data_IF_502457365245
#
_entry.id   IF_502457365245
#
_cell.length_a   1.000
_cell.length_b   1.000
_cell.length_c   1.000
_cell.angle_alpha   90.00
_cell.angle_beta   90.00
_cell.angle_gamma   90.00
#
_symmetry.space_group_name_H-M   'P 1'
#
loop_
_entity.id
_entity.type
_entity.pdbx_description
1 polymer ?
#
# COMPACT_ATOMS: atom_id res chain seq x y z
N UNK A 1 22.51 -12.10 -8.11
CA UNK A 1 21.84 -10.77 -8.18
C UNK A 1 21.03 -9.99 -7.70
N UNK A 2 21.28 -8.73 -7.51
CA UNK A 2 20.35 -7.64 -6.69
C UNK A 2 19.14 -7.93 -6.56
N UNK A 3 18.52 -8.28 -5.25
CA UNK A 3 17.30 -8.68 -5.34
C UNK A 3 16.39 -7.38 -5.07
N UNK A 4 15.06 -7.60 -5.89
CA UNK A 4 13.96 -6.09 -6.13
C UNK A 4 14.13 -5.21 -5.13
N UNK A 5 14.14 -5.74 -3.96
CA UNK A 5 14.11 -4.63 -2.53
C UNK A 5 15.36 -4.17 -2.35
N UNK A 6 16.62 -4.78 -2.77
CA UNK A 6 17.48 -3.58 -3.04
C UNK A 6 17.65 -2.70 -3.93
N UNK A 7 17.05 -2.70 -4.93
CA UNK A 7 17.08 -1.88 -6.19
C UNK A 7 15.57 -0.89 -5.29
N UNK A 8 14.52 -1.16 -5.10
CA UNK A 8 13.70 -0.05 -4.41
C UNK A 8 14.17 0.47 -3.22
N UNK A 9 14.96 -0.08 -2.74
CA UNK A 9 15.36 1.01 -1.47
C UNK A 9 16.36 1.46 -1.64
N UNK A 10 17.69 0.77 -2.35
CA UNK A 10 18.61 1.72 -2.87
C UNK A 10 19.60 2.36 -1.59
N UNK A 11 19.88 1.47 -0.34
CA UNK A 11 20.37 1.35 0.77
C UNK A 11 20.09 3.51 1.71
N UNK A 12 18.74 4.14 1.24
CA UNK A 12 18.32 4.59 2.20
C UNK A 12 16.74 4.90 2.32
N UNK A 13 16.21 5.11 3.21
CA UNK A 13 15.44 5.69 3.81
C UNK A 13 13.90 6.03 2.78
N UNK A 14 13.37 5.16 2.39
CA UNK A 14 12.31 5.49 0.96
C UNK A 14 10.91 6.16 1.53
N UNK A 15 10.25 7.07 0.74
CA UNK A 15 9.19 7.87 1.27
C UNK A 15 8.28 7.42 0.25
N UNK A 16 7.22 6.98 1.09
CA UNK A 16 5.71 6.33 0.04
C UNK A 16 4.33 7.87 0.65
N UNK A 17 3.94 7.84 -0.36
CA UNK A 17 2.94 8.44 0.20
C UNK A 17 1.76 7.22 0.01
N UNK A 18 1.28 7.25 1.76
CA UNK A 18 -0.10 6.72 2.10
C UNK A 18 -1.51 7.34 1.47
N UNK A 19 -1.80 5.81 0.81
CA UNK A 19 -2.68 6.32 -0.56
C UNK A 19 -2.66 7.64 -1.29
N UNK A 20 -1.54 7.77 -1.83
CA UNK A 20 -0.63 8.97 -2.14
C UNK A 20 -0.50 9.93 -1.07
N UNK A 21 -0.73 10.82 -2.09
CA UNK A 21 -0.89 12.43 -0.69
C UNK A 21 -1.89 12.80 -0.34
N UNK A 22 -2.03 11.86 1.05
CA UNK A 22 -3.89 12.06 1.09
C UNK A 22 -4.00 13.76 2.54
N UNK A 23 -2.33 13.93 2.51
CA UNK A 23 -2.86 14.77 3.59
C UNK A 23 -2.86 16.31 2.76
N UNK A 24 -3.28 16.33 1.60
CA UNK A 24 -3.67 17.47 0.62
C UNK A 24 -4.53 17.01 -0.80
N UNK A 25 -4.97 15.63 -0.94
CA UNK A 25 -5.56 15.13 -1.75
C UNK A 25 -6.30 14.06 -1.31
N UNK A 26 -7.89 13.64 -2.00
CA UNK A 26 -8.29 12.70 -1.51
C UNK A 26 -7.97 11.06 -1.83
N UNK A 27 -7.43 10.45 -0.65
CA UNK A 27 -7.19 9.34 -0.67
C UNK A 27 -7.55 8.01 -1.79
N UNK A 28 -6.81 7.61 -1.93
CA UNK A 28 -6.73 6.70 -3.13
C UNK A 28 -7.12 7.07 -4.27
N UNK A 29 -6.75 8.22 -4.88
CA UNK A 29 -7.26 8.41 -5.75
C UNK A 29 -6.23 9.26 -7.09
N UNK A 30 -6.63 8.98 -8.53
CA UNK A 30 -5.41 9.56 -9.30
C UNK A 30 -4.75 11.00 -8.62
N UNK A 31 -5.54 12.02 -8.04
CA UNK A 31 -5.06 13.41 -7.60
C UNK A 31 -4.29 13.15 -6.80
N UNK A 32 -4.42 12.05 -5.52
CA UNK A 32 -3.32 11.81 -4.38
C UNK A 32 -2.15 11.82 -4.78
N UNK A 33 -2.00 10.16 -6.23
CA UNK A 33 -1.01 9.58 -6.48
C UNK A 33 -0.17 10.50 -7.69
N UNK A 34 -0.44 11.24 -8.08
CA UNK A 34 0.17 12.26 -8.90
C UNK A 34 0.65 13.21 -7.90
N UNK A 35 -0.08 14.08 -6.96
CA UNK A 35 0.57 15.06 -6.21
C UNK A 35 1.71 14.46 -5.20
N UNK A 36 1.86 13.18 -4.86
CA UNK A 36 2.81 11.96 -4.32
C UNK A 36 4.03 12.35 -5.34
N UNK A 37 3.71 11.83 -6.24
CA UNK A 37 4.79 11.82 -7.10
C UNK A 37 5.71 13.27 -7.94
N UNK A 38 4.90 14.47 -8.00
CA UNK A 38 4.98 16.08 -7.97
C UNK A 38 5.97 16.13 -6.86
N UNK A 39 5.61 15.88 -5.77
CA UNK A 39 6.35 15.97 -4.40
C UNK A 39 7.46 15.49 -4.27
N UNK A 40 8.17 14.65 -5.12
CA UNK A 40 9.07 13.71 -5.14
C UNK A 40 9.48 12.45 -4.30
N UNK A 41 8.14 11.93 -4.17
CA UNK A 41 8.01 10.61 -3.62
C UNK A 41 8.42 9.43 -4.02
N UNK A 42 9.17 8.44 -3.29
CA UNK A 42 10.11 6.94 -4.29
C UNK A 42 8.85 6.30 -4.65
N UNK A 43 7.80 6.57 -3.90
CA UNK A 43 6.65 5.56 -4.26
C UNK A 43 5.17 5.75 -3.60
N UNK A 44 4.25 5.28 -3.64
CA UNK A 44 2.56 4.92 -2.94
C UNK A 44 2.39 4.44 -2.23
N UNK A 45 1.91 3.70 -1.25
CA UNK A 45 0.92 2.89 -0.72
C UNK A 45 -0.61 3.14 -1.33
N UNK A 46 -1.54 2.01 -1.69
CA UNK A 46 -2.64 1.81 -1.72
C UNK A 46 -3.51 1.00 -1.98
N UNK A 47 -4.99 0.97 -1.75
CA UNK A 47 -5.62 -0.58 -1.03
C UNK A 47 -6.24 -1.14 -2.27
N UNK A 48 -6.34 -1.93 -2.28
CA UNK A 48 -7.01 -2.88 -3.25
C UNK A 48 -8.36 -3.82 -3.01
N UNK A 49 -9.72 -3.70 -3.61
CA UNK A 49 -10.26 -4.18 -3.24
C UNK A 49 -11.11 -4.82 -4.76
N UNK A 50 -12.22 -5.73 -4.31
CA UNK A 50 -12.90 -6.31 -5.72
C UNK A 50 -14.64 -5.57 -5.58
N UNK A 51 -15.20 -4.93 -6.65
CA UNK A 51 -16.37 -5.06 -6.93
C UNK A 51 -17.01 -6.64 -7.73
N UNK A 52 -18.40 -6.28 -7.34
CA UNK A 52 -19.34 -7.20 -7.78
C UNK A 52 -19.46 -8.53 -9.05
N UNK A 53 -18.81 -8.01 -9.87
CA UNK A 53 -18.47 -7.75 -11.37
C UNK A 53 -16.71 -7.99 -11.15
N UNK A 54 -16.19 -8.28 -10.37
CA UNK A 54 -14.60 -8.49 -10.58
C UNK A 54 -13.70 -7.60 -10.69
N UNK A 55 -14.04 -6.13 -10.99
CA UNK A 55 -13.15 -4.88 -11.70
C UNK A 55 -12.01 -4.88 -9.65
N UNK A 56 -10.80 -4.41 -9.77
CA UNK A 56 -10.01 -4.25 -9.13
C UNK A 56 -10.56 -2.79 -8.71
N UNK A 57 -10.75 -2.44 -7.59
CA UNK A 57 -11.33 -0.57 -7.53
C UNK A 57 -10.05 -0.16 -6.29
N UNK A 58 -9.29 0.96 -6.15
CA UNK A 58 -8.36 1.21 -5.02
C UNK A 58 -9.11 2.15 -3.94
N UNK A 59 -9.73 1.05 -2.49
CA UNK A 59 -10.34 1.91 -1.81
C UNK A 59 -9.97 1.18 -0.52
N UNK A 60 -9.82 2.17 0.41
CA UNK A 60 -9.47 1.16 1.86
C UNK A 60 -10.74 0.60 2.39
N UNK A 61 -11.27 1.06 3.03
CA UNK A 61 -12.92 0.77 3.51
C UNK A 61 -13.47 -0.30 2.37
N UNK A 62 -14.29 -1.67 3.20
CA UNK A 62 -15.18 -2.65 2.53
C UNK A 62 -16.93 -1.35 1.82
N UNK A 63 -16.75 0.18 2.52
CA UNK A 63 -17.61 0.88 1.91
C UNK A 63 -17.17 2.14 1.38
N UNK A 64 -18.28 2.37 0.27
CA UNK A 64 -17.68 3.89 -0.20
C UNK A 64 -18.24 4.81 0.69
N UNK A 65 -18.48 4.68 1.50
CA UNK A 65 -19.30 5.48 2.62
C UNK A 65 -18.58 7.10 2.91
N UNK A 66 -17.44 6.57 3.34
CA UNK A 66 -16.52 7.53 4.17
C UNK A 66 -15.65 8.41 2.76
N UNK A 67 -15.88 8.03 1.60
CA UNK A 67 -14.42 9.05 0.56
C UNK A 67 -15.34 8.75 -0.52
N UNK A 68 -16.62 8.71 -0.37
CA UNK A 68 -17.61 9.37 -2.16
C UNK A 68 -18.81 9.93 -1.26
N UNK A 69 -19.82 10.34 -2.68
CA UNK A 69 -21.23 10.41 -2.31
C UNK A 69 -22.22 9.46 -2.28
N UNK A 70 -21.36 8.23 -2.72
CA UNK A 70 -22.44 7.14 -2.06
C UNK A 70 -22.48 5.98 -1.18
N UNK A 71 -23.35 5.39 -0.67
CA UNK A 71 -23.33 4.12 0.31
C UNK A 71 -23.57 2.73 -0.22
N UNK A 72 -22.99 2.13 0.49
CA UNK A 72 -22.97 0.48 0.48
C UNK A 72 -21.82 0.17 0.22
N UNK A 73 -21.82 -1.75 0.71
CA UNK A 73 -20.18 -2.02 0.31
C UNK A 73 -19.45 -2.33 -1.18
N UNK A 74 -18.47 -2.05 -1.43
CA UNK A 74 -18.20 -1.82 -2.49
C UNK A 74 -18.52 -3.48 -3.35
N UNK A 75 -17.89 -4.31 -2.98
CA UNK A 75 -18.12 -5.89 -2.92
C UNK A 75 -19.89 -6.24 -3.76
N UNK A 76 -20.56 -5.37 -3.22
CA UNK A 76 -21.90 -5.16 -3.82
C UNK A 76 -22.35 -4.71 -4.82
N UNK A 77 -21.55 -3.64 -5.38
CA UNK A 77 -21.23 -2.83 -7.04
C UNK A 77 -20.49 -3.21 -8.09
N UNK A 78 -21.13 -2.93 -9.20
CA UNK A 78 -20.55 -3.53 -10.07
C UNK A 78 -19.47 -1.87 -10.65
N UNK A 79 -18.65 -2.07 -11.05
CA UNK A 79 -17.36 -1.34 -11.73
C UNK A 79 -18.36 -0.22 -12.61
N UNK A 80 -19.29 -0.72 -13.33
CA UNK A 80 -20.10 0.53 -13.87
C UNK A 80 -20.98 1.66 -12.69
N UNK A 81 -21.30 1.24 -11.52
CA UNK A 81 -22.07 1.60 -10.02
C UNK A 81 -20.87 2.44 -9.53
N UNK A 82 -19.13 1.91 -9.20
CA UNK A 82 -18.70 2.73 -9.11
C UNK A 82 -18.08 4.09 -9.39
N UNK A 83 -17.76 3.72 -10.75
CA UNK A 83 -17.73 4.56 -11.91
C UNK A 83 -18.64 6.07 -11.59
N UNK A 84 -19.90 6.02 -11.13
CA UNK A 84 -20.79 7.24 -10.90
C UNK A 84 -20.96 7.99 -9.96
N UNK A 85 -20.13 7.37 -8.89
CA UNK A 85 -19.18 8.20 -7.73
C UNK A 85 -18.26 8.93 -7.75
N UNK A 86 -18.99 10.05 -7.10
CA UNK A 86 -17.63 11.24 -6.70
C UNK A 86 -16.96 11.24 -5.22
N UNK A 87 -15.46 10.63 -5.60
CA UNK A 87 -14.55 10.30 -4.27
C UNK A 87 -13.82 11.67 -4.41
N UNK A 88 -14.04 13.22 -4.44
CA UNK A 88 -13.34 13.69 -4.17
C UNK A 88 -13.86 15.15 -3.68
N UNK A 89 -15.49 15.41 -3.73
CA UNK A 89 -15.53 16.36 -3.12
C UNK A 89 -16.16 16.39 -1.80
N UNK A 90 -16.21 15.56 -1.05
CA UNK A 90 -15.67 15.15 0.47
C UNK A 90 -14.65 15.50 1.11
N UNK A 91 -13.64 15.73 0.38
CA UNK A 91 -12.54 16.41 0.86
C UNK A 91 -12.40 17.77 0.69
N UNK A 92 -12.29 18.23 -1.21
CA UNK A 92 -12.76 19.72 -0.84
C UNK A 92 -13.52 19.48 -2.85
N UNK A 93 -14.05 20.91 -2.51
CA UNK A 93 -14.67 20.84 -3.77
C UNK A 93 -13.90 21.26 -5.28
N UNK A 94 -12.68 21.72 -5.14
CA UNK A 94 -11.48 21.52 -5.81
C UNK A 94 -11.41 19.92 -6.66
N UNK A 95 -11.77 19.36 -5.97
CA UNK A 95 -11.55 17.41 -6.59
C UNK A 95 -13.18 17.29 -6.86
N UNK A 96 -14.20 17.84 -6.90
CA UNK A 96 -15.61 17.37 -7.33
C UNK A 96 -15.36 16.76 -8.52
N UNK A 97 -16.22 15.66 -8.84
CA UNK A 97 -15.57 14.71 -10.33
C UNK A 97 -14.64 13.80 -10.41
N UNK A 98 -13.95 14.01 -9.24
CA UNK A 98 -12.64 12.52 -8.67
C UNK A 98 -13.48 10.98 -9.05
N UNK A 99 -13.16 10.39 -9.34
CA UNK A 99 -13.51 9.25 -9.33
C UNK A 99 -12.62 8.07 -8.86
N UNK A 100 -12.84 6.83 -8.17
CA UNK A 100 -12.18 5.81 -7.13
C UNK A 100 -12.40 5.47 -8.82
N UNK A 101 -10.50 4.79 -8.40
CA UNK A 101 -9.74 4.62 -9.85
C UNK A 101 -9.55 3.03 -9.67
N UNK A 102 -9.48 2.10 -11.03
CA UNK A 102 -8.94 1.17 -11.01
C UNK A 102 -7.32 0.62 -10.97
N UNK A 103 -7.14 -0.55 -10.27
CA UNK A 103 -5.64 -0.50 -9.65
C UNK A 103 -5.26 -0.93 -11.52
N UNK A 104 -5.58 -0.97 -12.42
CA UNK A 104 -5.12 -0.56 -14.33
C UNK A 104 -4.64 1.08 -14.58
N UNK A 105 -5.90 1.76 -13.94
CA UNK A 105 -5.53 3.31 -14.33
C UNK A 105 -4.25 3.68 -13.23
N UNK A 106 -4.99 3.31 -11.98
CA UNK A 106 -3.70 3.64 -11.47
C UNK A 106 -2.09 3.12 -11.84
N UNK A 107 -1.86 1.85 -12.33
CA UNK A 107 -0.48 1.54 -12.98
C UNK A 107 0.02 2.34 -14.67
N UNK A 108 -1.08 2.31 -15.14
CA UNK A 108 -0.82 3.17 -16.17
C UNK A 108 -0.47 4.61 -15.63
N UNK A 109 -0.92 5.37 -14.90
CA UNK A 109 -0.50 6.74 -14.78
C UNK A 109 0.87 6.65 -14.22
N UNK A 110 1.10 6.07 -12.66
CA UNK A 110 2.32 5.93 -12.01
C UNK A 110 3.02 4.91 -12.05
N UNK A 111 2.66 3.68 -12.49
CA UNK A 111 3.51 2.61 -12.51
C UNK A 111 5.00 2.39 -12.76
N UNK A 112 5.30 3.49 -13.79
CA UNK A 112 6.92 3.47 -14.60
C UNK A 112 7.20 4.86 -13.60
N UNK A 113 6.95 5.47 -12.87
CA UNK A 113 7.61 6.44 -12.16
C UNK A 113 7.60 6.11 -10.65
N UNK A 114 6.90 5.24 -10.50
CA UNK A 114 6.95 5.33 -8.47
C UNK A 114 6.95 4.29 -8.37
N UNK A 115 7.72 3.84 -7.36
CA UNK A 115 7.28 2.25 -6.58
C UNK A 115 5.94 2.01 -6.12
N UNK A 116 5.44 1.05 -6.03
CA UNK A 116 4.01 0.59 -5.60
C UNK A 116 3.90 -0.63 -4.28
N UNK A 117 3.35 0.63 -3.28
CA UNK A 117 3.02 -0.88 -2.50
C UNK A 117 1.45 -1.45 -2.33
N UNK A 118 1.02 -2.28 -2.59
CA UNK A 118 -0.15 -2.61 -3.14
C UNK A 118 -1.13 -3.26 -1.64
N UNK A 119 -1.46 -2.87 -0.81
CA UNK A 119 -2.14 -3.50 -0.39
C UNK A 119 -3.28 -4.39 -0.13
N UNK A 120 -3.88 -5.81 -0.85
CA UNK A 120 -4.70 -6.30 -0.67
C UNK A 120 -5.63 -6.35 0.53
N UNK A 121 -6.94 -5.89 0.41
CA UNK A 121 -7.91 -5.62 1.66
C UNK A 121 -8.28 -7.25 1.70
N UNK A 122 -8.40 -7.81 3.26
CA UNK A 122 -8.91 -8.86 3.47
C UNK A 122 -10.41 -9.31 4.08
N UNK A 123 -10.73 -7.74 4.35
CA UNK A 123 -12.48 -7.72 4.90
C UNK A 123 -13.47 -8.46 4.06
N UNK A 124 -13.82 -8.95 5.12
CA UNK A 124 -14.91 -10.24 4.54
C UNK A 124 -13.98 -11.35 4.00
N UNK A 125 -15.11 -12.74 3.46
CA UNK A 125 -14.14 -13.49 3.20
C UNK A 125 -13.82 -13.35 1.68
N UNK A 126 -12.06 -13.06 1.24
CA UNK A 126 -12.01 -13.24 0.00
C UNK A 126 -11.48 -14.73 -0.22
N UNK A 127 -11.62 -15.58 0.61
CA UNK A 127 -11.21 -16.85 0.24
C UNK A 127 -12.36 -17.36 -0.91
N UNK A 128 -11.54 -17.76 -2.35
CA UNK A 128 -12.11 -18.09 -3.62
C UNK A 128 -12.71 -16.94 -4.42
N UNK A 129 -12.44 -15.69 -4.09
CA UNK A 129 -12.22 -14.42 -4.98
C UNK A 129 -11.72 -14.04 -6.05
N UNK A 130 -10.19 -14.60 -6.06
CA UNK A 130 -9.34 -14.71 -6.81
C UNK A 130 -8.64 -13.63 -6.93
N UNK A 131 -8.98 -12.49 -6.01
CA UNK A 131 -8.37 -11.31 -5.95
C UNK A 131 -7.30 -11.15 -6.31
N UNK A 132 -6.22 -12.41 -5.63
CA UNK A 132 -4.53 -12.62 -5.71
C UNK A 132 -4.00 -12.67 -7.11
N UNK A 133 -4.92 -13.08 -7.79
CA UNK A 133 -4.67 -13.43 -9.23
C UNK A 133 -4.62 -13.01 -9.92
N UNK A 134 -5.54 -11.67 -9.57
CA UNK A 134 -5.78 -10.78 -10.25
C UNK A 134 -5.12 -9.57 -10.19
N UNK A 135 -5.00 -9.37 -8.87
CA UNK A 135 -3.26 -7.90 -8.79
C UNK A 135 -2.21 -8.77 -9.67
N UNK A 136 -1.80 -10.24 -9.70
CA UNK A 136 -1.02 -11.24 -10.21
C UNK A 136 -1.11 -10.40 -11.55
N UNK A 137 -1.95 -10.64 -12.34
CA UNK A 137 -2.34 -10.72 -13.95
C UNK A 137 -1.94 -9.12 -14.04
N UNK A 138 -2.39 -7.93 -13.07
CA UNK A 138 -1.96 -6.68 -13.46
C UNK A 138 -0.74 -6.61 -13.69
N UNK A 139 -0.06 -6.76 -12.25
CA UNK A 139 1.41 -6.57 -12.49
C UNK A 139 1.83 -7.07 -13.38
N UNK A 140 1.79 -8.13 -14.11
CA UNK A 140 2.39 -8.81 -15.09
C UNK A 140 2.02 -8.37 -16.51
N UNK A 141 0.51 -7.60 -16.41
CA UNK A 141 -0.10 -6.84 -17.85
C UNK A 141 1.09 -6.02 -17.84
N UNK A 142 1.27 -5.02 -16.99
CA UNK A 142 1.97 -3.44 -17.25
C UNK A 142 4.13 -3.96 -16.77
N UNK A 143 4.17 -4.99 -16.74
CA UNK A 143 5.20 -5.42 -16.10
C UNK A 143 6.12 -4.87 -15.05
N UNK A 144 5.25 -4.79 -14.03
CA UNK A 144 5.88 -3.92 -12.90
C UNK A 144 6.64 -4.60 -11.66
N UNK A 145 6.81 -6.32 -12.02
CA UNK A 145 6.87 -7.12 -10.58
C UNK A 145 8.87 -6.34 -9.81
N UNK A 146 9.20 -5.49 -10.67
CA UNK A 146 10.12 -4.42 -10.22
C UNK A 146 10.30 -3.82 -9.11
N UNK A 147 9.03 -3.24 -9.52
CA UNK A 147 8.76 -1.94 -9.10
C UNK A 147 7.45 -1.87 -8.19
N UNK A 148 6.97 -3.26 -7.06
CA UNK A 148 5.67 -3.29 -7.07
C UNK A 148 5.80 -4.42 -5.47
N UNK A 149 5.44 -3.81 -4.52
CA UNK A 149 5.80 -4.98 -3.22
C UNK A 149 3.70 -5.06 -2.76
N UNK A 150 3.57 -6.16 -2.37
CA UNK A 150 2.48 -6.57 -2.33
C UNK A 150 2.63 -6.76 -0.60
N UNK A 151 1.61 -6.36 0.26
CA UNK A 151 1.32 -6.19 2.08
C UNK A 151 -0.36 -6.56 1.54
N UNK A 152 -0.76 -6.88 3.42
CA UNK A 152 -1.69 -7.40 3.78
C UNK A 152 -1.51 -7.56 5.48
N UNK A 153 -2.92 -7.05 5.99
CA UNK A 153 -2.81 -7.90 7.48
C UNK A 153 -3.38 -8.98 7.60
N UNK A 154 -3.75 -9.60 6.33
CA UNK A 154 -4.13 -11.26 6.23
C UNK A 154 -3.11 -11.92 5.93
N UNK A 155 -2.27 -13.18 6.78
CA UNK A 155 -1.42 -14.07 6.25
C UNK A 155 -1.87 -14.57 5.01
N UNK A 156 -3.17 -15.30 5.01
CA UNK A 156 -4.00 -16.14 4.13
C UNK A 156 -3.47 -15.49 2.68
N UNK A 157 -3.60 -14.06 2.79
CA UNK A 157 -3.77 -13.14 1.33
C UNK A 157 -2.40 -13.42 0.91
N UNK A 158 -1.23 -13.16 1.77
CA UNK A 158 0.11 -13.34 1.68
C UNK A 158 0.65 -14.65 1.08
N UNK A 159 0.60 -15.86 2.03
CA UNK A 159 0.33 -16.97 1.13
C UNK A 159 -0.72 -17.35 -0.35
N UNK A 160 -1.45 -16.92 -0.27
CA UNK A 160 -2.22 -17.24 -2.04
C UNK A 160 -1.40 -16.34 -2.90
N UNK A 161 -1.19 -14.79 -2.53
CA UNK A 161 -0.82 -14.34 -3.48
C UNK A 161 1.15 -14.83 -3.82
N UNK A 162 1.73 -14.84 -2.93
CA UNK A 162 2.64 -15.93 -3.01
C UNK A 162 3.01 -16.97 -3.69
N UNK A 163 1.97 -17.60 -4.09
CA UNK A 163 1.41 -19.10 -4.82
C UNK A 163 1.68 -18.83 -6.05
N UNK A 164 0.83 -17.59 -6.25
CA UNK A 164 0.65 -17.32 -8.00
C UNK A 164 1.41 -16.70 -8.43
N UNK A 165 2.44 -15.45 -7.60
CA UNK A 165 3.34 -14.66 -7.96
C UNK A 165 4.63 -14.87 -7.01
N UNK A 166 5.42 -15.82 -7.01
CA UNK A 166 6.63 -16.26 -6.20
C UNK A 166 8.02 -14.63 -6.85
N UNK A 167 7.65 -14.50 -7.34
CA UNK A 167 8.52 -13.49 -7.83
C UNK A 167 8.78 -12.13 -7.57
N UNK A 168 7.43 -11.30 -7.09
CA UNK A 168 7.10 -10.20 -6.48
C UNK A 168 6.99 -10.04 -5.04
N UNK A 169 8.08 -9.51 -4.47
CA UNK A 169 8.41 -9.74 -2.72
C UNK A 169 6.90 -9.16 -1.60
N UNK A 170 6.85 -9.56 -1.22
CA UNK A 170 5.77 -9.42 0.16
C UNK A 170 5.99 -8.91 1.37
N UNK A 171 4.93 -8.19 1.70
CA UNK A 171 5.37 -7.31 3.52
C UNK A 171 4.30 -7.29 4.01
N UNK A 172 4.40 -7.90 5.39
CA UNK A 172 3.69 -8.40 6.35
C UNK A 172 3.48 -7.42 7.23
N UNK A 173 1.93 -6.48 7.06
CA UNK A 173 1.47 -5.47 7.62
C UNK A 173 1.21 -5.72 9.23
N UNK A 174 1.57 -5.23 10.14
CA UNK A 174 0.56 -6.02 11.60
C UNK A 174 0.93 -4.37 12.38
N UNK A 175 0.04 -4.48 13.79
CA UNK A 175 0.03 -3.70 14.71
C UNK A 175 0.22 -4.21 16.34
N UNK A 176 0.29 -3.22 17.12
CA UNK A 176 0.60 -3.85 18.68
C UNK A 176 -0.33 -4.69 19.01
N UNK A 177 -1.49 -4.64 18.46
CA UNK A 177 -2.46 -5.58 19.02
C UNK A 177 -2.72 -6.50 18.02
N UNK A 178 -2.03 -7.17 17.46
CA UNK A 178 -1.97 -8.05 16.07
C UNK A 178 -1.70 -9.58 17.28
N UNK A 179 -2.73 -10.12 17.05
CA UNK A 179 -2.76 -12.00 18.03
C UNK A 179 -1.27 -13.10 17.42
N UNK A 180 -0.75 -13.55 18.44
CA UNK A 180 0.19 -13.97 18.36
C UNK A 180 -0.07 -15.55 17.51
N UNK A 181 -1.40 -15.69 17.29
CA UNK A 181 -2.01 -16.63 16.58
C UNK A 181 -2.01 -16.42 14.97
N UNK A 182 -2.18 -14.75 14.48
CA UNK A 182 -1.55 -13.97 13.36
C UNK A 182 -0.48 -14.24 12.92
N UNK A 183 -0.01 -13.45 13.72
CA UNK A 183 1.95 -13.70 13.85
C UNK A 183 2.69 -14.83 13.17
N UNK A 184 2.07 -15.88 13.71
CA UNK A 184 2.33 -17.38 13.57
C UNK A 184 2.10 -17.41 12.25
N UNK A 185 1.25 -17.43 11.55
CA UNK A 185 1.12 -17.89 10.21
C UNK A 185 1.73 -17.63 9.18
N UNK A 186 2.65 -16.21 9.68
CA UNK A 186 3.82 -15.70 8.73
C UNK A 186 4.88 -16.41 8.94
N UNK A 187 5.48 -17.40 9.83
CA UNK A 187 6.41 -17.95 10.26
C UNK A 187 6.91 -18.97 9.10
N UNK A 188 6.01 -19.80 8.57
CA UNK A 188 6.27 -20.61 7.67
C UNK A 188 6.19 -20.11 6.17
N UNK A 189 6.06 -18.97 5.98
CA UNK A 189 5.59 -18.19 4.94
C UNK A 189 7.10 -17.53 4.89
N UNK A 190 7.95 -17.97 3.37
CA UNK A 190 9.01 -16.64 3.31
C UNK A 190 8.64 -15.47 2.47
N UNK A 191 8.99 -14.37 3.29
CA UNK A 191 8.64 -13.03 2.57
C UNK A 191 9.66 -11.90 3.24
N UNK A 192 10.33 -10.86 2.38
CA UNK A 192 10.97 -10.54 1.92
C UNK A 192 10.47 -9.07 3.21
N UNK A 193 9.44 -8.80 3.14
CA UNK A 193 9.46 -7.43 4.33
C UNK A 193 8.41 -7.33 5.47
N UNK A 194 8.45 -6.43 6.69
CA UNK A 194 7.81 -6.57 7.89
C UNK A 194 7.03 -4.99 7.38
N UNK A 195 5.76 -4.99 7.82
CA UNK A 195 4.97 -3.18 7.41
C UNK A 195 4.54 -3.40 9.49
N UNK A 196 5.36 -2.88 10.46
CA UNK A 196 4.96 -2.70 11.82
C UNK A 196 4.27 -1.17 11.69
N UNK A 197 3.57 -1.15 12.61
CA UNK A 197 3.01 0.38 12.72
C UNK A 197 4.23 0.88 13.95
N UNK A 198 4.63 2.15 13.45
CA UNK A 198 5.69 3.08 14.34
C UNK A 198 6.46 3.14 15.38
N UNK A 199 4.91 2.90 16.13
CA UNK A 199 5.09 2.59 17.74
C UNK A 199 6.19 1.05 17.78
N UNK A 200 6.03 0.50 17.12
CA UNK A 200 6.28 -1.03 17.42
C UNK A 200 8.56 -0.75 17.08
N UNK A 201 8.57 0.19 16.61
CA UNK A 201 10.12 0.15 16.34
C UNK A 201 10.75 0.64 17.29
N UNK A 202 11.61 0.27 17.46
CA UNK A 202 12.81 0.63 18.16
C UNK A 202 14.79 -0.38 17.85
N UNK A 203 15.41 0.10 18.71
CA UNK A 203 16.79 -0.33 18.48
C UNK A 203 16.71 -2.20 18.08
N UNK A 204 16.17 -2.81 19.08
CA UNK A 204 15.98 -4.35 19.11
C UNK A 204 15.09 -4.85 18.01
N UNK A 205 14.26 -3.96 17.85
CA UNK A 205 12.99 -4.59 16.90
C UNK A 205 13.57 -4.46 15.48
N UNK A 206 14.67 -3.44 15.13
CA UNK A 206 15.38 -2.84 13.71
C UNK A 206 16.52 -4.57 13.70
N UNK A 207 17.56 -4.72 14.68
CA UNK A 207 18.20 -5.55 15.18
C UNK A 207 17.60 -7.24 14.88
N UNK A 208 16.84 -7.09 15.76
CA UNK A 208 16.03 -8.43 14.96
C UNK A 208 15.35 -8.34 13.52
N UNK A 209 15.00 -7.69 12.91
CA UNK A 209 14.71 -7.26 11.70
C UNK A 209 15.67 -7.65 10.58
N UNK A 210 16.54 -6.85 10.95
CA UNK A 210 17.91 -7.15 10.24
C UNK A 210 18.79 -8.33 10.34
N UNK A 211 18.88 -8.57 11.56
CA UNK A 211 19.08 -10.55 11.18
C UNK A 211 18.65 -11.45 11.12
N UNK A 212 16.96 -11.29 10.25
CA UNK A 212 16.44 -12.19 10.08
C UNK A 212 16.17 -12.18 8.48
N UNK A 213 16.90 -10.58 8.03
CA UNK A 213 17.37 -10.69 6.88
C UNK A 213 15.75 -9.69 6.20
N UNK A 214 15.15 -9.23 6.79
CA UNK A 214 13.58 -8.75 6.74
C UNK A 214 13.93 -7.19 6.16
N UNK A 215 13.58 -6.48 5.22
CA UNK A 215 13.07 -5.04 4.84
C UNK A 215 11.70 -4.25 6.08
N UNK A 216 12.38 -3.22 6.13
CA UNK A 216 10.95 -2.71 7.44
C UNK A 216 10.48 -1.11 6.67
N UNK A 217 9.37 -1.46 6.57
CA UNK A 217 8.23 -0.84 5.98
C UNK A 217 7.10 -0.20 7.21
N UNK A 218 7.43 1.33 7.36
CA UNK A 218 6.89 1.32 8.73
C UNK A 218 5.58 2.85 8.20
N UNK A 219 4.53 2.56 8.68
CA UNK A 219 3.33 3.53 8.72
C UNK A 219 2.13 3.95 9.96
N UNK A 220 2.02 5.02 10.28
CA UNK A 220 1.60 6.05 9.11
C UNK A 220 2.54 7.11 10.21
N UNK A 221 3.30 7.58 9.32
CA UNK A 221 4.37 8.83 10.30
C UNK A 221 4.07 9.87 9.31
N UNK A 222 3.68 10.63 10.10
CA UNK A 222 2.98 12.20 9.75
C UNK A 222 3.78 13.47 10.39
N UNK A 223 4.71 12.75 11.78
CA UNK A 223 5.87 13.86 12.43
C UNK A 223 7.03 13.34 11.88
N UNK A 224 7.66 14.77 11.01
CA UNK A 224 9.05 15.17 10.55
C UNK A 224 10.06 14.33 11.45
N UNK A 225 10.21 14.70 12.85
CA UNK A 225 10.72 14.67 13.84
C UNK A 225 10.89 12.86 14.08
N UNK A 226 9.78 12.19 14.50
CA UNK A 226 10.04 10.69 14.06
C UNK A 226 10.20 10.01 12.94
N UNK A 227 9.95 11.00 11.98
CA UNK A 227 10.89 10.34 10.44
C UNK A 227 12.26 10.10 10.80
N UNK A 228 12.81 11.58 11.80
CA UNK A 228 14.16 11.47 11.31
C UNK A 228 14.60 10.30 12.06
N UNK A 229 13.95 10.08 13.74
CA UNK A 229 14.28 9.25 14.42
C UNK A 229 14.13 7.57 13.57
N UNK A 230 12.85 7.10 12.88
CA UNK A 230 13.11 6.28 12.20
C UNK A 230 14.02 5.81 11.44
N UNK A 231 14.46 7.00 10.08
CA UNK A 231 15.32 7.02 9.71
C UNK A 231 17.04 6.62 10.12
N UNK A 232 17.63 7.36 11.29
CA UNK A 232 18.33 7.16 12.34
C UNK A 232 18.28 5.29 12.60
N UNK A 233 17.47 4.78 12.97
CA UNK A 233 17.08 3.33 13.12
C UNK A 233 17.44 2.73 12.07
N UNK A 234 17.29 2.76 11.04
CA UNK A 234 17.73 2.20 9.53
C UNK A 234 16.67 1.64 8.91
N UNK A 235 15.42 2.17 9.19
CA UNK A 235 14.02 1.59 8.30
C UNK A 235 14.08 1.84 6.89
N UNK A 236 13.46 1.10 6.10
CA UNK A 236 13.74 1.18 4.84
C UNK A 236 13.30 2.09 4.17
N UNK A 237 11.53 1.97 4.27
CA UNK A 237 9.99 3.06 4.26
C UNK A 237 9.58 3.63 5.53
N UNK A 238 9.40 4.62 4.76
CA UNK A 238 8.46 5.81 5.65
C UNK A 238 7.09 5.83 5.01
N UNK A 239 6.08 5.27 5.24
CA UNK A 239 4.27 5.51 4.41
C UNK A 239 4.16 6.72 5.78
N UNK A 240 3.28 7.70 4.34
CA UNK A 240 2.94 9.25 5.21
C UNK A 240 2.24 9.73 4.32
N UNK A 241 1.20 10.73 5.08
CA UNK A 241 -0.22 11.35 4.47
C UNK A 241 0.72 12.79 3.84
N UNK A 242 1.70 13.17 4.06
CA UNK A 242 2.74 14.35 3.71
C UNK A 242 4.08 14.08 2.97
N UNK A 243 4.02 13.49 2.01
CA UNK A 243 5.53 12.97 1.24
C UNK A 243 6.78 14.02 1.02
N UNK A 244 5.93 15.59 1.37
CA UNK A 244 6.95 16.67 0.73
C UNK A 244 7.60 17.02 2.42
N UNK A 245 6.73 16.94 3.62
CA UNK A 245 7.37 17.24 5.00
C UNK A 245 8.45 16.46 5.53
N UNK A 246 8.03 14.95 4.92
CA UNK A 246 9.03 13.80 5.24
C UNK A 246 10.09 13.81 4.62
N UNK A 247 9.92 14.13 3.13
CA UNK A 247 10.92 14.13 2.66
C UNK A 247 12.20 15.24 2.77
N UNK A 248 11.65 16.42 3.04
CA UNK A 248 12.24 17.66 3.35
C UNK A 248 12.91 17.50 4.78
N UNK A 249 12.25 16.74 5.94
CA UNK A 249 12.89 16.05 6.75
C UNK A 249 13.79 15.46 7.39
N UNK A 250 13.72 14.58 6.07
CA UNK A 250 15.15 13.36 5.74
C UNK A 250 16.29 14.02 4.67
N UNK A 251 16.17 14.85 4.22
CA UNK A 251 17.61 15.29 3.35
C UNK A 251 17.15 14.85 2.03
#
# INVERSE_FOLDING_TARGET
MQSVLDRMYGGRTRVFGHRGAMGYAPMNTLPAFELAAQQGADGVELDVRLTSDGALVILHDSTVDGTSNGRGAVAEMTLAQVRELDAGAWFDLKFAGTRIPTLSEVFEAIGQRLYINVEIKSEGDTEGTGIEQKVADEIARFGLKERVIVSSFDPMVLHRFRAVMPDVPIGFLYETNTPDAITSLMADLPHEARHPYFQQIDADYMAWAKAQGYRVNTWTVNDPVKAVELRDLGVDAIITNYPDKIIAALG
#
